data_IF_645609464085
#
_entry.id   IF_645609464085
#
_cell.length_a   1.000
_cell.length_b   1.000
_cell.length_c   1.000
_cell.angle_alpha   90.00
_cell.angle_beta   90.00
_cell.angle_gamma   90.00
#
_symmetry.space_group_name_H-M   'P 1'
#
loop_
_entity.id
_entity.type
_entity.pdbx_description
1 polymer ?
#
# COMPACT_ATOMS: atom_id res chain seq x y z
N UNK A 1 1.88 -16.50 4.37
CA UNK A 1 1.82 -16.03 2.84
C UNK A 1 0.84 -14.87 2.98
N UNK A 2 1.63 -13.37 3.59
CA UNK A 2 1.11 -12.27 3.45
C UNK A 2 0.04 -12.16 1.73
N UNK A 3 -1.02 -12.55 1.24
CA UNK A 3 -1.47 -12.07 0.02
C UNK A 3 -1.45 -10.93 0.12
N UNK A 4 -0.44 -9.81 -0.78
CA UNK A 4 -0.72 -8.22 -0.72
C UNK A 4 -2.00 -8.59 -1.91
N UNK A 5 -2.70 -8.04 -1.59
CA UNK A 5 -4.48 -8.10 -2.53
C UNK A 5 -4.42 -6.41 -3.30
N UNK A 6 -4.49 -5.96 -3.89
CA UNK A 6 -5.08 -4.99 -4.95
C UNK A 6 -6.34 -4.54 -4.85
N UNK A 7 -7.02 -3.40 -4.51
CA UNK A 7 -8.30 -2.63 -4.84
C UNK A 7 -7.89 -1.38 -5.89
N UNK A 8 -9.10 -2.15 -7.05
CA UNK A 8 -8.74 -1.08 -8.06
C UNK A 8 -10.13 -0.45 -7.81
N UNK A 9 -10.03 0.91 -8.08
CA UNK A 9 -11.23 1.97 -8.04
C UNK A 9 -11.68 2.31 -9.43
N UNK A 10 -13.30 1.73 -9.60
CA UNK A 10 -13.75 1.81 -10.44
C UNK A 10 -14.82 3.43 -10.50
N UNK A 11 -14.86 4.01 -11.13
CA UNK A 11 -15.68 5.05 -11.45
C UNK A 11 -17.04 4.99 -12.04
N UNK A 12 -17.96 5.20 -11.15
CA UNK A 12 -19.31 4.90 -11.25
C UNK A 12 -20.33 5.36 -11.70
N UNK A 13 -19.83 6.76 -11.81
CA UNK A 13 -20.55 8.17 -12.24
C UNK A 13 -21.23 8.10 -13.23
N UNK A 14 -20.98 6.54 -14.35
CA UNK A 14 -21.64 6.70 -15.67
C UNK A 14 -22.59 5.52 -15.68
N UNK A 15 -22.56 5.23 -15.17
CA UNK A 15 -23.18 3.36 -14.99
C UNK A 15 -23.66 2.70 -14.03
N UNK A 16 -24.59 3.75 -12.88
CA UNK A 16 -25.10 3.67 -11.77
C UNK A 16 -26.24 3.10 -12.00
N UNK A 17 -26.68 2.90 -13.51
CA UNK A 17 -28.67 2.47 -13.56
C UNK A 17 -28.70 0.95 -13.77
N UNK A 18 -29.33 0.12 -13.10
CA UNK A 18 -29.45 -1.45 -13.27
C UNK A 18 -28.67 -2.43 -13.80
N UNK A 19 -27.75 -2.00 -13.11
CA UNK A 19 -26.55 -3.37 -13.02
C UNK A 19 -26.88 -4.32 -12.95
N UNK A 20 -27.80 -4.85 -12.72
CA UNK A 20 -28.49 -6.04 -12.42
C UNK A 20 -28.52 -6.78 -13.67
N UNK A 21 -29.01 -6.45 -14.69
CA UNK A 21 -29.04 -6.95 -16.22
C UNK A 21 -27.81 -7.50 -16.48
N UNK A 22 -26.59 -6.51 -16.24
CA UNK A 22 -25.46 -6.66 -16.72
C UNK A 22 -24.64 -7.58 -15.55
N UNK A 23 -24.84 -7.69 -14.56
CA UNK A 23 -24.38 -8.63 -13.39
C UNK A 23 -24.84 -10.40 -13.98
N UNK A 24 -26.31 -10.08 -14.70
CA UNK A 24 -26.57 -11.41 -14.90
C UNK A 24 -26.60 -11.72 -15.76
N UNK A 25 -25.76 -11.05 -17.22
CA UNK A 25 -25.20 -11.58 -18.44
C UNK A 25 -23.45 -11.76 -17.66
N UNK A 26 -23.05 -10.91 -16.87
CA UNK A 26 -21.54 -11.38 -16.36
C UNK A 26 -21.88 -12.54 -15.40
N UNK A 27 -22.81 -13.54 -15.34
CA UNK A 27 -23.00 -14.56 -13.72
C UNK A 27 -22.21 -14.12 -13.24
N UNK A 28 -22.13 -12.82 -12.43
CA UNK A 28 -21.67 -12.15 -11.55
C UNK A 28 -23.10 -12.16 -10.66
N UNK A 29 -23.58 -12.91 -8.99
CA UNK A 29 -24.35 -12.72 -8.45
C UNK A 29 -23.69 -11.79 -6.65
N UNK A 30 -24.49 -11.33 -6.38
CA UNK A 30 -24.24 -10.70 -4.79
C UNK A 30 -24.45 -11.14 -4.30
N UNK A 31 -23.45 -11.88 -2.95
CA UNK A 31 -23.72 -12.90 -1.88
C UNK A 31 -24.08 -12.05 -0.81
N UNK A 32 -23.31 -10.99 -0.45
CA UNK A 32 -23.36 -10.15 0.78
C UNK A 32 -23.85 -8.70 0.46
N UNK A 33 -24.41 -7.69 1.23
CA UNK A 33 -23.94 -6.43 1.51
C UNK A 33 -24.55 -5.72 2.63
N UNK A 34 -23.60 -4.90 3.22
CA UNK A 34 -23.45 -4.39 4.56
C UNK A 34 -23.27 -2.65 4.19
N UNK A 35 -24.48 -2.25 5.05
CA UNK A 35 -23.79 -0.60 4.93
C UNK A 35 -22.97 -0.39 5.75
N UNK A 36 -21.86 0.29 5.48
CA UNK A 36 -21.07 0.67 6.96
C UNK A 36 -20.70 1.91 7.66
N UNK A 37 -21.68 2.83 6.58
CA UNK A 37 -22.22 4.06 7.03
C UNK A 37 -23.21 4.39 5.96
N UNK A 38 -23.52 5.50 6.53
CA UNK A 38 -24.50 6.47 4.96
C UNK A 38 -23.86 6.73 3.95
N UNK A 39 -22.89 6.57 4.06
CA UNK A 39 -22.01 7.16 2.72
C UNK A 39 -20.81 5.90 2.39
N UNK A 40 -21.36 4.68 2.80
CA UNK A 40 -19.94 3.32 2.41
C UNK A 40 -20.91 2.17 2.74
N UNK A 41 -20.80 1.15 1.83
CA UNK A 41 -21.45 0.07 1.65
C UNK A 41 -20.38 -0.97 1.59
N UNK A 42 -20.15 -2.15 2.18
CA UNK A 42 -19.28 -2.88 1.55
C UNK A 42 -20.51 -4.18 0.78
N UNK A 43 -19.92 -4.96 -0.33
CA UNK A 43 -20.57 -5.59 -0.91
C UNK A 43 -19.35 -6.84 -1.00
N UNK A 44 -19.92 -8.11 -1.10
CA UNK A 44 -19.13 -9.00 -1.82
C UNK A 44 -19.97 -9.89 -2.97
N UNK A 45 -19.20 -10.09 -4.12
CA UNK A 45 -19.82 -10.55 -4.79
C UNK A 45 -19.03 -11.85 -5.43
N UNK A 46 -19.79 -12.76 -6.31
CA UNK A 46 -19.32 -14.47 -6.66
C UNK A 46 -19.50 -14.63 -7.78
N UNK A 47 -18.19 -14.65 -8.49
CA UNK A 47 -18.47 -15.28 -9.81
C UNK A 47 -17.63 -16.74 -9.53
N UNK A 48 -17.97 -17.68 -10.09
CA UNK A 48 -17.39 -18.89 -10.40
C UNK A 48 -17.49 -19.80 -8.62
N UNK A 49 -16.03 -19.79 -8.79
CA UNK A 49 -15.50 -20.19 -6.84
C UNK A 49 -14.82 -18.84 -6.31
N UNK A 50 -14.82 -17.31 -7.33
CA UNK A 50 -14.08 -16.33 -6.82
C UNK A 50 -14.88 -15.99 -6.08
N UNK A 51 -14.78 -15.06 -4.53
CA UNK A 51 -14.38 -14.34 -3.80
C UNK A 51 -14.73 -12.94 -4.17
N UNK A 52 -15.45 -11.46 -4.61
CA UNK A 52 -14.96 -10.45 -5.10
C UNK A 52 -15.73 -9.23 -4.14
N UNK A 53 -14.31 -8.97 -3.26
CA UNK A 53 -14.61 -7.81 -2.27
C UNK A 53 -15.02 -6.29 -2.99
N UNK A 54 -15.66 -5.73 -2.88
CA UNK A 54 -15.88 -4.04 -3.01
C UNK A 54 -16.48 -3.49 -1.55
N UNK A 55 -15.98 -2.37 -1.96
CA UNK A 55 -16.48 -0.71 -1.13
C UNK A 55 -16.89 0.41 -1.74
N UNK A 56 -18.04 0.52 -2.00
CA UNK A 56 -18.94 1.35 -2.57
C UNK A 56 -18.75 2.85 -2.06
N UNK A 57 -18.21 4.04 -1.99
CA UNK A 57 -18.31 5.35 -1.58
C UNK A 57 -19.12 5.86 -2.06
N UNK A 58 -20.46 6.02 -1.93
CA UNK A 58 -21.69 7.11 -2.40
C UNK A 58 -21.37 8.70 -2.79
N UNK A 59 -20.67 8.80 -1.70
CA UNK A 59 -20.76 10.66 -2.21
C UNK A 59 -19.39 10.83 -3.36
N UNK A 60 -18.62 9.63 -2.87
CA UNK A 60 -17.28 9.86 -4.09
C UNK A 60 -17.72 9.47 -5.45
N UNK A 61 -18.91 8.30 -5.54
CA UNK A 61 -19.44 7.86 -6.83
C UNK A 61 -18.64 6.77 -7.18
N UNK A 62 -17.67 6.03 -6.02
CA UNK A 62 -16.73 5.06 -6.61
C UNK A 62 -16.78 3.99 -5.80
N UNK A 63 -16.32 2.71 -6.79
CA UNK A 63 -16.28 0.95 -6.46
C UNK A 63 -14.87 0.70 -5.98
N UNK A 64 -14.32 0.54 -5.10
CA UNK A 64 -13.24 -0.03 -4.64
C UNK A 64 -13.62 -1.56 -4.76
N UNK A 65 -12.79 -2.40 -6.25
CA UNK A 65 -13.34 -3.60 -6.60
C UNK A 65 -11.81 -4.88 -6.31
N UNK A 66 -11.80 -5.59 -5.14
CA UNK A 66 -10.45 -6.49 -5.31
C UNK A 66 -10.74 -6.63 -6.62
N UNK A 67 -8.52 -6.95 -6.70
CA UNK A 67 -8.58 -7.57 -8.27
C UNK A 67 -8.30 -8.66 -8.65
N UNK A 68 -9.46 -9.39 -9.31
CA UNK A 68 -9.37 -11.22 -9.50
C UNK A 68 -9.21 -11.35 -11.19
N UNK A 69 -9.07 -11.98 -11.23
CA UNK A 69 -8.82 -12.54 -12.34
C UNK A 69 -10.58 -11.99 -13.71
N UNK A 70 -11.28 -11.56 -12.53
CA UNK A 70 -12.74 -10.89 -13.15
C UNK A 70 -12.84 -9.49 -13.25
N UNK A 71 -11.40 -8.63 -12.79
CA UNK A 71 -12.06 -7.25 -12.99
C UNK A 71 -12.66 -7.02 -13.91
N UNK A 72 -12.09 -7.13 -15.36
CA UNK A 72 -12.69 -6.72 -16.92
C UNK A 72 -14.28 -6.94 -16.41
N UNK A 73 -14.71 -8.03 -16.34
CA UNK A 73 -16.01 -7.87 -16.13
C UNK A 73 -17.20 -7.18 -15.04
N UNK A 74 -15.96 -6.84 -13.73
CA UNK A 74 -16.75 -5.99 -13.22
C UNK A 74 -16.37 -4.71 -13.61
N UNK A 75 -15.54 -4.23 -14.09
CA UNK A 75 -15.56 -3.05 -15.04
C UNK A 75 -16.83 -2.92 -16.28
N UNK A 76 -17.12 -3.90 -16.90
CA UNK A 76 -18.05 -3.84 -17.93
C UNK A 76 -19.63 -3.76 -17.02
N UNK A 77 -19.32 -4.41 -15.75
CA UNK A 77 -20.80 -3.95 -15.09
C UNK A 77 -20.69 -2.79 -14.25
N UNK A 78 -20.07 -2.04 -13.85
CA UNK A 78 -19.83 -1.06 -12.50
C UNK A 78 -18.86 0.18 -13.36
N UNK A 79 -18.25 0.20 -14.49
CA UNK A 79 -17.85 1.72 -15.07
C UNK A 79 -16.08 1.05 -15.55
N UNK A 80 -15.51 2.00 -15.80
CA UNK A 80 -14.46 1.94 -16.10
C UNK A 80 -13.02 2.29 -14.51
N UNK A 81 -12.01 1.75 -14.67
CA UNK A 81 -10.87 1.65 -13.70
C UNK A 81 -10.45 2.74 -14.32
N UNK A 82 -9.93 3.88 -12.94
CA UNK A 82 -8.91 4.91 -12.55
C UNK A 82 -7.83 4.16 -12.33
N UNK A 83 -6.31 4.44 -12.81
CA UNK A 83 -5.41 3.79 -11.86
C UNK A 83 -4.92 5.04 -11.22
N UNK A 84 -5.51 6.14 -10.84
CA UNK A 84 -5.02 6.83 -9.87
C UNK A 84 -5.49 6.22 -8.19
N UNK A 85 -6.84 5.73 -8.48
CA UNK A 85 -7.45 5.05 -7.47
C UNK A 85 -6.90 3.77 -7.38
N UNK A 86 -5.92 3.40 -7.48
CA UNK A 86 -4.98 1.98 -6.55
C UNK A 86 -4.94 1.90 -5.31
N UNK A 87 -5.03 0.91 -5.15
CA UNK A 87 -5.39 0.82 -3.49
C UNK A 87 -4.42 -0.74 -2.73
N UNK A 88 -3.21 -1.02 -2.29
CA UNK A 88 -2.55 -2.45 -2.04
C UNK A 88 -3.06 -2.28 -0.88
N UNK A 89 -3.36 -3.50 -0.04
CA UNK A 89 -3.77 -3.46 1.25
C UNK A 89 -2.83 -5.42 1.65
N UNK A 90 -2.68 -5.67 2.96
CA UNK A 90 -2.02 -6.92 3.33
C UNK A 90 -3.28 -7.02 4.64
N UNK A 91 -3.50 -6.46 5.28
CA UNK A 91 -4.52 -5.88 6.22
C UNK A 91 -5.38 -5.74 5.22
N UNK A 92 -6.88 -6.76 5.40
CA UNK A 92 -8.36 -7.00 4.90
C UNK A 92 -9.20 -6.46 5.52
N UNK A 93 -9.15 -6.23 6.94
CA UNK A 93 -9.96 -5.74 7.85
C UNK A 93 -10.55 -4.43 7.30
N UNK A 94 -11.83 -3.92 7.55
CA UNK A 94 -12.41 -2.49 7.81
C UNK A 94 -11.96 -1.98 8.15
N UNK A 95 -11.13 -2.02 8.91
CA UNK A 95 -10.34 -0.49 9.59
C UNK A 95 -8.82 -0.48 9.16
N UNK A 96 -8.85 -1.01 8.49
CA UNK A 96 -7.40 -1.14 7.65
C UNK A 96 -7.67 -0.37 6.82
N UNK A 97 -8.55 -0.73 6.12
CA UNK A 97 -9.16 -0.75 4.41
C UNK A 97 -9.52 0.88 4.25
N UNK A 98 -10.43 1.56 5.16
CA UNK A 98 -11.38 2.47 4.80
C UNK A 98 -10.01 3.63 4.52
N UNK A 99 -9.71 3.40 5.73
CA UNK A 99 -8.86 4.91 5.50
C UNK A 99 -7.68 5.17 4.18
N UNK A 100 -7.31 3.94 4.20
CA UNK A 100 -6.26 3.59 2.24
C UNK A 100 -7.46 4.62 1.38
N UNK A 101 -8.81 4.13 1.28
CA UNK A 101 -9.71 4.10 0.39
C UNK A 101 -10.04 5.49 0.74
N UNK A 102 -10.26 6.25 1.56
CA UNK A 102 -10.79 7.20 1.75
C UNK A 102 -9.33 9.10 1.66
N UNK A 103 -8.29 7.78 1.51
CA UNK A 103 -7.17 8.90 1.65
C UNK A 103 -6.95 8.96 -0.01
N UNK A 104 -7.28 7.27 -1.15
CA UNK A 104 -6.73 7.36 -2.25
C UNK A 104 -8.02 8.36 -2.79
N UNK A 105 -9.19 8.57 -2.76
CA UNK A 105 -10.36 9.48 -3.01
C UNK A 105 -10.28 11.18 -2.44
N UNK A 106 -9.69 11.37 -1.58
CA UNK A 106 -9.05 12.62 -1.36
C UNK A 106 -8.26 12.97 -1.90
N UNK A 107 -6.95 12.62 -2.70
CA UNK A 107 -5.92 12.65 -3.57
C UNK A 107 -6.14 12.85 -5.19
N UNK A 108 -7.73 11.85 -5.40
CA UNK A 108 -8.51 11.93 -6.37
C UNK A 108 -9.36 12.98 -6.65
N UNK A 109 -10.09 13.84 -5.95
CA UNK A 109 -11.19 14.71 -5.28
C UNK A 109 -9.40 16.26 -5.90
N UNK A 110 -8.82 16.01 -5.18
CA UNK A 110 -8.25 17.77 -5.37
C UNK A 110 -7.30 17.91 -6.61
N UNK A 111 -7.62 17.09 -7.25
CA UNK A 111 -6.62 17.26 -8.28
C UNK A 111 -5.57 17.77 -8.50
N UNK A 112 -4.60 17.78 -7.55
CA UNK A 112 -3.09 18.17 -6.84
C UNK A 112 -2.51 16.93 -6.58
N UNK A 113 -2.38 16.08 -7.15
CA UNK A 113 -1.70 14.96 -7.21
C UNK A 113 0.27 15.66 -6.81
N UNK A 114 0.18 16.18 -5.40
CA UNK A 114 1.16 15.83 -4.86
C UNK A 114 1.95 15.20 -4.18
N UNK A 115 1.81 13.41 -4.15
CA UNK A 115 1.73 12.76 -3.59
C UNK A 115 3.27 13.11 -3.01
N UNK A 116 3.52 12.34 -1.83
CA UNK A 116 4.73 12.87 -0.88
C UNK A 116 5.58 11.30 -2.20
N UNK A 117 6.38 11.98 -2.86
CA UNK A 117 7.57 11.52 -3.28
C UNK A 117 8.88 11.77 -2.50
N UNK A 118 9.54 10.32 -2.53
CA UNK A 118 10.76 10.26 -1.80
C UNK A 118 11.22 8.86 -2.82
N UNK A 119 12.36 9.10 -2.83
CA UNK A 119 13.62 8.28 -3.71
C UNK A 119 14.80 8.25 -2.76
N UNK A 120 14.92 6.91 -2.31
CA UNK A 120 16.00 6.38 -1.19
C UNK A 120 17.14 5.30 -2.33
N UNK A 121 18.23 6.29 -2.34
CA UNK A 121 19.48 5.58 -3.18
C UNK A 121 20.35 4.96 -2.08
N UNK A 122 20.54 3.59 -1.08
CA UNK A 122 21.68 3.37 -1.09
C UNK A 122 22.79 3.69 -1.66
N UNK A 123 23.90 2.58 -0.71
CA UNK A 123 25.07 3.38 -1.14
C UNK A 123 25.28 2.17 -2.05
N UNK A 124 26.30 2.14 -3.36
CA UNK A 124 26.73 1.29 -4.15
C UNK A 124 27.47 -0.23 -3.53
N UNK A 125 28.89 0.96 -2.73
CA UNK A 125 29.77 -0.18 -2.29
C UNK A 125 30.04 0.79 -1.06
N UNK A 126 30.91 0.31 -0.37
CA UNK A 126 32.27 1.33 0.70
C UNK A 126 32.62 2.45 0.28
N UNK A 127 32.53 3.39 1.16
CA UNK A 127 32.59 4.84 0.70
C UNK A 127 31.77 5.74 -0.42
N UNK A 128 31.13 5.14 -0.81
CA UNK A 128 30.07 5.86 -1.96
C UNK A 128 28.72 6.61 -1.53
N UNK A 129 28.65 7.76 -1.93
CA UNK A 129 27.37 8.38 -1.80
C UNK A 129 26.33 7.58 -1.62
N UNK A 130 25.35 8.55 -0.81
CA UNK A 130 23.84 8.05 -0.38
C UNK A 130 23.20 8.99 -1.00
N UNK A 131 21.89 9.00 -1.23
CA UNK A 131 20.84 9.78 -1.89
C UNK A 131 19.60 10.27 -1.44
N UNK A 132 19.31 10.88 -0.32
CA UNK A 132 18.00 11.17 -0.50
C UNK A 132 17.12 12.05 -1.19
N UNK A 133 15.83 12.01 -2.09
CA UNK A 133 15.36 13.04 -2.85
C UNK A 133 13.82 13.10 -2.64
N UNK A 134 13.25 13.86 -2.15
CA UNK A 134 11.75 13.62 -2.07
C UNK A 134 11.05 15.80 -2.18
N UNK A 135 10.04 15.80 -2.50
CA UNK A 135 9.39 16.96 -2.32
C UNK A 135 9.14 17.20 -1.18
N UNK A 136 8.60 18.22 -0.86
CA UNK A 136 8.53 18.75 0.86
C UNK A 136 7.83 17.96 2.10
N UNK A 137 6.73 17.41 1.28
CA UNK A 137 5.55 16.64 2.10
C UNK A 137 6.03 15.38 2.26
N UNK A 138 7.09 14.50 1.17
CA UNK A 138 7.63 13.24 1.50
C UNK A 138 8.41 13.71 2.66
N UNK A 139 9.35 14.66 2.76
CA UNK A 139 10.64 14.89 3.35
C UNK A 139 10.21 15.39 5.26
N UNK A 140 9.18 15.91 4.81
CA UNK A 140 8.35 16.18 6.28
C UNK A 140 7.58 14.54 6.71
N UNK A 141 7.52 13.77 6.11
CA UNK A 141 6.73 12.29 6.65
C UNK A 141 7.87 11.68 6.44
N UNK A 142 9.24 11.36 6.38
CA UNK A 142 10.39 11.07 6.52
C UNK A 142 10.68 11.24 7.90
N UNK A 143 10.31 12.55 8.34
CA UNK A 143 11.18 13.41 9.61
C UNK A 143 10.00 13.10 10.71
N UNK A 144 9.31 12.94 10.40
CA UNK A 144 8.15 12.16 11.46
C UNK A 144 8.36 11.19 11.80
N UNK A 145 8.81 9.99 10.90
CA UNK A 145 9.30 8.49 11.00
C UNK A 145 10.21 8.69 11.64
N UNK A 146 11.16 9.69 11.59
CA UNK A 146 12.60 9.50 12.34
C UNK A 146 12.01 9.71 13.89
N UNK A 147 11.65 11.37 14.08
CA UNK A 147 10.99 11.41 15.29
C UNK A 147 9.85 10.73 15.63
N UNK A 148 9.41 9.79 15.74
CA UNK A 148 8.78 8.54 16.06
C UNK A 148 9.49 7.51 16.11
N UNK A 149 10.70 6.95 15.57
CA UNK A 149 11.59 5.55 15.76
C UNK A 149 12.40 6.29 16.85
N UNK A 150 12.81 7.76 17.50
CA UNK A 150 14.06 7.95 18.41
C UNK A 150 13.07 8.02 19.31
N UNK A 151 11.87 7.71 19.48
CA UNK A 151 11.02 8.58 21.15
C UNK A 151 10.22 7.15 20.97
N UNK A 152 10.02 6.16 20.23
CA UNK A 152 9.40 4.87 20.05
C UNK A 152 9.81 3.17 20.00
N UNK A 153 11.51 3.97 19.62
CA UNK A 153 12.15 2.46 19.06
C UNK A 153 11.87 2.31 17.12
N UNK A 154 11.23 2.42 16.96
CA UNK A 154 10.57 2.80 15.80
C UNK A 154 9.62 3.52 14.71
N UNK A 155 9.27 3.99 13.59
CA UNK A 155 8.82 4.47 13.26
C UNK A 155 8.11 4.27 11.55
N UNK A 156 7.31 4.46 10.88
CA UNK A 156 6.92 4.40 9.53
C UNK A 156 5.92 5.16 9.10
N UNK A 157 5.92 4.84 7.72
CA UNK A 157 5.07 6.51 6.60
C UNK A 157 5.15 5.24 5.32
N UNK A 158 3.92 5.96 4.56
CA UNK A 158 4.06 5.71 3.58
C UNK A 158 4.17 6.56 2.56
N UNK A 159 4.97 6.68 1.57
CA UNK A 159 5.98 7.91 0.43
C UNK A 159 5.67 6.69 -0.75
N UNK A 160 6.05 7.58 -2.43
CA UNK A 160 6.08 7.14 -3.37
C UNK A 160 6.98 7.23 -4.00
N UNK A 161 7.35 6.42 -4.75
CA UNK A 161 8.91 6.90 -6.12
C UNK A 161 7.85 7.79 -7.09
N UNK A 162 8.77 8.57 -7.80
CA UNK A 162 7.88 9.67 -9.07
C UNK A 162 7.62 8.45 -10.82
N UNK A 163 7.10 7.03 -10.40
CA UNK A 163 6.48 6.31 -10.76
C UNK A 163 5.45 6.12 -10.49
N UNK A 164 4.72 6.58 -9.31
CA UNK A 164 3.41 6.89 -8.28
C UNK A 164 3.12 5.55 -7.76
N UNK A 165 4.73 4.53 -7.33
CA UNK A 165 4.29 3.20 -6.84
C UNK A 165 4.42 3.86 -5.54
N UNK A 166 3.97 3.08 -4.80
CA UNK A 166 3.29 3.96 -3.14
C UNK A 166 4.56 2.57 -2.38
N UNK A 167 5.44 2.76 -1.40
CA UNK A 167 6.02 1.55 -0.72
C UNK A 167 5.80 2.38 1.02
N UNK A 168 5.70 1.47 1.68
CA UNK A 168 6.07 1.12 3.48
C UNK A 168 7.31 1.85 3.73
N UNK A 169 7.96 2.75 4.38
CA UNK A 169 9.02 3.24 4.47
C UNK A 169 9.00 2.95 6.08
N UNK A 170 9.61 2.38 6.28
CA UNK A 170 10.43 1.77 8.12
C UNK A 170 11.48 2.61 8.94
N UNK A 171 11.13 3.20 9.63
CA UNK A 171 13.15 3.94 10.55
C UNK A 171 12.93 3.22 11.58
N UNK A 172 14.16 2.63 12.19
CA UNK A 172 14.34 1.87 13.21
C UNK A 172 15.87 2.52 13.79
N UNK A 173 15.25 2.79 15.14
CA UNK A 173 16.28 3.19 16.51
C UNK A 173 16.56 2.06 16.97
N UNK A 174 17.96 1.44 16.79
CA UNK A 174 18.25 0.70 17.72
C UNK A 174 18.92 1.03 19.36
N UNK A 175 18.56 0.15 19.85
CA UNK A 175 18.99 1.00 21.55
C UNK A 175 20.47 0.39 21.89
N UNK A 176 21.45 1.51 22.42
CA UNK A 176 22.14 1.15 22.62
C UNK A 176 23.57 1.85 21.41
N UNK A 177 24.92 1.92 22.19
CA UNK A 177 25.79 2.57 21.56
C UNK A 177 26.47 1.38 20.36
N UNK A 178 26.84 1.86 18.79
CA UNK A 178 27.80 0.84 17.85
C UNK A 178 28.38 0.07 18.79
N UNK A 179 29.70 0.43 19.67
CA UNK A 179 30.32 -0.29 20.24
C UNK A 179 30.12 -1.25 21.41
N UNK A 180 29.07 -1.11 21.72
CA UNK A 180 28.54 -2.13 22.81
C UNK A 180 26.88 -3.04 22.70
N UNK A 181 26.25 -2.28 21.59
CA UNK A 181 25.55 -3.47 20.78
C UNK A 181 26.05 -4.09 19.27
N UNK A 182 26.47 -5.29 19.50
CA UNK A 182 26.98 -6.60 18.91
C UNK A 182 25.83 -6.56 17.72
N UNK A 183 24.97 -6.51 17.49
CA UNK A 183 23.98 -6.09 16.33
C UNK A 183 23.89 -5.55 15.63
N UNK A 184 24.75 -4.39 15.46
CA UNK A 184 25.05 -3.49 14.78
C UNK A 184 26.40 -3.93 13.69
N UNK A 185 27.25 -4.91 14.80
CA UNK A 185 27.94 -6.06 13.57
C UNK A 185 27.36 -7.32 12.81
N UNK A 186 26.36 -7.72 12.49
CA UNK A 186 25.70 -8.68 12.77
C UNK A 186 24.67 -7.83 11.15
N UNK A 187 24.15 -6.83 11.37
CA UNK A 187 22.83 -6.32 10.39
C UNK A 187 23.66 -6.99 8.77
N UNK A 188 22.86 -7.23 8.13
CA UNK A 188 23.78 -7.09 6.71
C UNK A 188 23.54 -5.58 5.96
N UNK A 189 24.85 -5.34 5.48
CA UNK A 189 25.15 -4.01 4.84
C UNK A 189 24.23 -3.36 3.62
N UNK A 190 24.07 -1.81 3.58
CA UNK A 190 23.51 -1.55 2.57
C UNK A 190 23.47 -1.19 1.38
N UNK A 191 24.68 -2.32 1.15
CA UNK A 191 25.32 -1.63 -0.05
C UNK A 191 24.53 -2.51 -1.20
N UNK A 192 24.14 -2.25 -2.74
CA UNK A 192 23.52 -2.51 -3.43
C UNK A 192 24.41 -3.19 -4.70
N UNK A 193 24.96 -3.32 -4.57
CA UNK A 193 26.28 -3.96 -5.69
C UNK A 193 26.70 -5.22 -5.32
N UNK A 194 26.12 -6.43 -6.14
CA UNK A 194 26.20 -7.57 -5.38
C UNK A 194 27.29 -8.04 -6.27
N UNK A 195 28.17 -7.48 -7.17
CA UNK A 195 29.52 -7.89 -7.09
C UNK A 195 30.58 -7.71 -6.11
N UNK A 196 30.11 -6.46 -5.13
CA UNK A 196 30.85 -6.32 -4.44
C UNK A 196 30.52 -6.47 -2.87
N UNK A 197 29.39 -6.61 -2.70
CA UNK A 197 28.80 -7.30 -1.49
C UNK A 197 27.70 -8.02 -1.46
N UNK A 198 27.71 -9.27 -1.19
CA UNK A 198 26.60 -10.36 -1.52
C UNK A 198 26.64 -11.02 0.24
N UNK A 199 25.32 -10.47 0.90
CA UNK A 199 24.98 -10.90 2.39
C UNK A 199 25.20 -12.45 2.51
N UNK A 200 25.92 -12.72 3.67
CA UNK A 200 25.58 -14.26 4.03
C UNK A 200 24.45 -14.38 5.44
N UNK A 201 23.62 -15.06 4.14
CA UNK A 201 22.07 -15.19 4.71
C UNK A 201 21.92 -15.97 6.33
N UNK A 202 23.40 -16.27 6.61
CA UNK A 202 22.89 -17.46 7.46
C UNK A 202 24.14 -17.01 8.80
N UNK A 203 24.51 -15.83 8.48
CA UNK A 203 25.66 -15.42 9.57
C UNK A 203 25.01 -13.85 9.61
N UNK A 204 24.38 -13.12 8.52
CA UNK A 204 23.96 -11.79 8.93
C UNK A 204 22.90 -11.81 8.81
N UNK A 205 22.37 -10.75 9.64
CA UNK A 205 21.00 -10.40 10.35
C UNK A 205 20.29 -9.12 9.25
N UNK A 206 19.14 -9.91 8.39
CA UNK A 206 18.27 -9.15 7.39
C UNK A 206 17.87 -7.81 8.37
N UNK A 207 17.93 -6.74 7.96
CA UNK A 207 17.16 -5.24 8.64
C UNK A 207 15.66 -5.19 8.68
N UNK A 208 14.95 -6.11 7.94
CA UNK A 208 13.52 -6.31 7.97
C UNK A 208 13.10 -7.30 9.20
N UNK A 209 14.05 -7.90 10.22
CA UNK A 209 13.73 -8.57 10.97
C UNK A 209 13.77 -7.99 12.34
N UNK A 210 14.41 -6.56 11.88
CA UNK A 210 14.26 -5.42 13.03
C UNK A 210 13.28 -4.64 13.34
N UNK A 211 12.32 -5.14 12.64
CA UNK A 211 10.95 -4.42 12.80
C UNK A 211 10.23 -5.16 13.54
N UNK A 212 9.09 -4.69 14.21
CA UNK A 212 8.02 -5.20 15.52
C UNK A 212 7.02 -5.53 14.63
N UNK A 213 6.76 -6.99 14.94
CA UNK A 213 5.91 -7.64 14.39
C UNK A 213 6.02 -7.39 12.75
N UNK A 214 7.07 -7.78 12.23
CA UNK A 214 7.44 -8.27 10.81
C UNK A 214 6.84 -9.26 10.53
N UNK A 215 5.83 -9.79 9.74
CA UNK A 215 5.40 -11.45 9.37
C UNK A 215 5.11 -12.20 10.05
N UNK A 216 4.10 -11.83 11.26
CA UNK A 216 3.78 -12.53 11.84
C UNK A 216 2.88 -13.62 11.56
#
# INVERSE_FOLDING_TARGET
MDVNTLFVGIDTSTTLTSNLAKRKKQHIKRVDLIEISPSLSFATYKKENTIIRTYFFKDAVVLFVEATQFLQDMEEVFGLSSPDLDVMATDLSHEALIPKFEKALAEYNEGTIIGPFLHLYGQRYWHDDSLIVGNREALVKLKNAVDMALTYGEGRTVVSSSDWEGYDLYVKCLPGEPETNKKWDSIQLPYHDREMYVPDEKEELDPYKLLVNWRK
#
